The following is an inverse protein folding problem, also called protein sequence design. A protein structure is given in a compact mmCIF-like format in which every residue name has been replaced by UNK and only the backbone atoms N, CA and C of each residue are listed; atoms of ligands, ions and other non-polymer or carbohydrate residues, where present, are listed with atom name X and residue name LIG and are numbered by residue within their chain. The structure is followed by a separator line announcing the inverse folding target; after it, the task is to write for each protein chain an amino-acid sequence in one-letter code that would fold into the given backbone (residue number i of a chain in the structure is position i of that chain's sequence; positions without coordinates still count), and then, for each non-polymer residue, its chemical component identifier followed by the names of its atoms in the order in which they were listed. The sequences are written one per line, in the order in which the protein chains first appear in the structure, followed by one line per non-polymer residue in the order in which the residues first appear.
data_IF_357710382318
#
_entry.id   IF_357710382318
#
_cell.length_a   1.000
_cell.length_b   1.000
_cell.length_c   1.000
_cell.angle_alpha   90.00
_cell.angle_beta   90.00
_cell.angle_gamma   90.00
#
_symmetry.space_group_name_H-M   'P 1'
#
loop_
_entity.id
_entity.type
_entity.pdbx_description
1 polymer ?
#
# COMPACT_ATOMS: atom_id res chain seq x y z
N UNK A 1 -1.06 -14.21 6.14
CA UNK A 1 -2.16 -14.82 4.82
C UNK A 1 -2.67 -13.26 4.06
N UNK A 2 -2.74 -13.59 2.81
CA UNK A 2 -3.61 -12.20 2.11
C UNK A 2 -4.96 -12.10 2.65
N UNK A 3 -4.68 -11.15 2.70
CA UNK A 3 -6.75 -10.28 3.21
C UNK A 3 -7.56 -10.78 1.88
N UNK A 4 -8.62 -9.70 2.73
CA UNK A 4 -9.87 -10.19 1.51
C UNK A 4 -9.75 -9.41 -0.05
N UNK A 5 -9.81 -9.63 -1.21
CA UNK A 5 -9.05 -8.91 -2.50
C UNK A 5 -10.83 -9.05 -2.96
N UNK A 6 -11.22 -7.55 -2.82
CA UNK A 6 -12.90 -7.58 -3.66
C UNK A 6 -12.28 -7.18 -5.22
N UNK A 7 -12.97 -8.10 -6.19
CA UNK A 7 -12.72 -7.63 -7.77
C UNK A 7 -12.86 -6.50 -8.47
N UNK A 8 -12.10 -6.31 -9.29
CA UNK A 8 -12.43 -4.49 -10.01
C UNK A 8 -13.51 -4.13 -10.32
N UNK A 9 -14.60 -5.03 -10.85
CA UNK A 9 -16.10 -4.61 -11.05
C UNK A 9 -16.68 -4.27 -10.05
N UNK A 10 -17.01 -4.98 -8.86
CA UNK A 10 -17.43 -4.64 -7.32
C UNK A 10 -16.57 -3.43 -6.82
N UNK A 11 -14.99 -3.33 -6.79
CA UNK A 11 -14.89 -2.03 -6.69
C UNK A 11 -14.90 -0.76 -6.77
N UNK A 12 -14.98 -0.83 -8.53
CA UNK A 12 -15.52 -0.01 -9.63
C UNK A 12 -16.93 0.53 -8.49
N UNK A 13 -17.96 -0.70 -8.63
CA UNK A 13 -19.80 -0.44 -8.08
C UNK A 13 -19.69 0.32 -6.86
N UNK A 14 -18.91 -0.38 -5.70
CA UNK A 14 -19.17 0.47 -4.55
C UNK A 14 -18.23 1.93 -4.44
N UNK A 15 -17.20 2.17 -5.49
CA UNK A 15 -16.24 3.65 -5.68
C UNK A 15 -17.40 4.35 -6.23
N UNK A 16 -18.36 4.70 -7.19
CA UNK A 16 -19.73 4.89 -8.19
C UNK A 16 -20.37 5.42 -7.32
N UNK A 17 -21.07 4.31 -6.49
CA UNK A 17 -21.93 4.41 -5.46
C UNK A 17 -21.84 5.45 -3.68
N UNK A 18 -20.71 5.77 -3.06
CA UNK A 18 -19.66 5.90 -2.77
C UNK A 18 -20.03 7.80 -2.92
N UNK A 19 -19.29 8.25 -4.58
CA UNK A 19 -18.80 9.35 -5.09
C UNK A 19 -20.13 10.09 -4.77
N UNK A 20 -21.30 9.12 -5.68
CA UNK A 20 -22.66 10.33 -5.49
C UNK A 20 -23.25 10.54 -4.39
N UNK A 21 -22.64 9.48 -3.21
CA UNK A 21 -23.16 10.33 -2.12
C UNK A 21 -22.28 11.34 -1.63
N UNK A 22 -21.15 10.96 -1.45
CA UNK A 22 -20.43 13.02 -1.52
C UNK A 22 -20.66 13.72 -2.28
N UNK A 23 -20.81 13.34 -3.40
CA UNK A 23 -21.34 14.36 -4.56
C UNK A 23 -22.63 15.22 -4.43
N UNK A 24 -23.66 14.35 -3.83
CA UNK A 24 -25.09 15.05 -3.59
C UNK A 24 -24.54 16.06 -2.12
N UNK A 25 -23.81 15.99 -1.20
CA UNK A 25 -23.02 16.65 0.26
C UNK A 25 -22.30 17.64 -1.01
N UNK A 26 -21.08 18.04 -1.11
CA UNK A 26 -20.15 18.77 -1.89
C UNK A 26 -19.94 18.19 -3.13
N UNK A 27 -20.54 19.04 -3.98
CA UNK A 27 -20.07 18.62 -5.74
C UNK A 27 -19.04 19.23 -6.31
N UNK A 28 -18.25 20.13 -5.65
CA UNK A 28 -17.05 20.63 -5.56
C UNK A 28 -15.32 19.70 -5.09
N UNK A 29 -15.99 18.31 -3.84
CA UNK A 29 -14.87 18.14 -4.23
C UNK A 29 -14.60 16.99 -5.28
N UNK A 30 -15.73 16.41 -5.77
CA UNK A 30 -15.21 15.23 -6.63
C UNK A 30 -14.79 16.07 -7.89
N UNK A 31 -14.98 17.54 -8.22
CA UNK A 31 -14.18 18.02 -9.34
C UNK A 31 -12.69 18.39 -9.11
N UNK A 32 -12.36 18.69 -7.94
CA UNK A 32 -11.52 18.96 -7.14
C UNK A 32 -10.45 17.92 -7.42
N UNK A 33 -11.31 16.41 -7.37
CA UNK A 33 -10.01 15.45 -6.92
C UNK A 33 -10.71 14.45 -8.72
N UNK A 34 -10.89 15.17 -9.81
CA UNK A 34 -11.30 14.29 -10.92
C UNK A 34 -10.05 13.46 -11.63
N UNK A 35 -9.21 14.33 -11.61
CA UNK A 35 -7.82 13.34 -12.24
C UNK A 35 -7.55 12.13 -11.48
N UNK A 36 -7.49 12.32 -9.93
CA UNK A 36 -7.49 11.29 -9.36
C UNK A 36 -8.10 10.14 -9.13
N UNK A 37 -9.84 10.19 -8.98
CA UNK A 37 -10.85 9.29 -9.65
C UNK A 37 -10.69 8.79 -10.90
N UNK A 38 -10.27 9.56 -11.36
CA UNK A 38 -10.04 8.82 -13.12
C UNK A 38 -9.02 7.91 -13.30
N UNK A 39 -7.96 8.31 -12.55
CA UNK A 39 -6.46 7.44 -12.74
C UNK A 39 -6.72 6.35 -11.60
N UNK A 40 -7.56 6.12 -10.59
CA UNK A 40 -7.75 4.80 -9.83
C UNK A 40 -8.94 3.82 -10.11
N UNK A 41 -10.05 4.65 -10.78
CA UNK A 41 -11.34 3.93 -10.94
C UNK A 41 -10.76 3.10 -12.27
N UNK A 42 -9.56 3.40 -13.06
CA UNK A 42 -9.38 2.49 -14.72
C UNK A 42 -8.17 1.30 -14.08
N UNK A 43 -7.69 1.64 -12.72
CA UNK A 43 -6.25 1.02 -12.38
C UNK A 43 -6.88 -0.47 -12.16
N UNK A 44 -6.65 -1.58 -12.89
CA UNK A 44 -6.62 -3.02 -12.72
C UNK A 44 -6.20 -3.86 -11.86
N UNK A 45 -6.28 -3.89 -10.28
CA UNK A 45 -5.52 -4.58 -9.55
C UNK A 45 -5.51 -5.78 -9.20
N UNK A 46 -6.64 -6.70 -10.38
CA UNK A 46 -6.86 -8.21 -10.27
C UNK A 46 -5.62 -8.95 -10.41
N UNK A 47 -4.55 -8.36 -11.68
CA UNK A 47 -3.96 -8.94 -12.03
C UNK A 47 -2.69 -8.84 -11.13
N UNK A 48 -2.78 -8.38 -10.17
CA UNK A 48 -1.20 -8.06 -9.01
C UNK A 48 -1.78 -8.98 -7.84
N UNK A 49 -3.57 -9.31 -8.13
CA UNK A 49 -3.42 -10.42 -6.81
C UNK A 49 -2.39 -11.80 -7.10
N UNK A 50 -2.14 -12.42 -8.33
CA UNK A 50 -1.34 -13.45 -8.25
C UNK A 50 -0.15 -13.57 -7.96
N UNK A 51 0.34 -12.09 -7.98
CA UNK A 51 1.91 -11.48 -7.82
C UNK A 51 2.19 -11.35 -6.12
N UNK A 52 1.70 -10.65 -5.61
CA UNK A 52 1.24 -10.45 -4.43
C UNK A 52 1.60 -11.68 -3.65
N UNK A 53 0.46 -12.20 -3.64
CA UNK A 53 -0.42 -13.44 -2.65
C UNK A 53 0.97 -14.36 -2.54
N UNK A 54 2.15 -14.69 -3.25
CA UNK A 54 3.05 -15.51 -2.82
C UNK A 54 3.86 -14.67 -1.54
N UNK A 55 4.23 -13.51 -1.99
CA UNK A 55 4.82 -12.90 -0.51
C UNK A 55 4.04 -13.07 0.86
N UNK A 56 2.53 -13.29 1.00
CA UNK A 56 2.01 -13.75 2.24
C UNK A 56 1.75 -15.00 2.84
N UNK A 57 2.19 -15.34 3.78
CA UNK A 57 1.95 -16.73 4.73
C UNK A 57 0.65 -17.49 4.12
N UNK A 58 0.41 -18.70 4.53
CA UNK A 58 -0.53 -19.24 4.02
C UNK A 58 -1.41 -19.63 5.72
N UNK A 59 -0.47 -19.23 6.83
CA UNK A 59 -1.31 -19.35 7.78
C UNK A 59 -1.30 -18.01 8.80
N UNK A 60 -1.78 -17.90 9.82
CA UNK A 60 -1.89 -16.55 10.68
C UNK A 60 -3.23 -15.51 10.17
N UNK A 61 -2.96 -14.55 10.98
CA UNK A 61 -4.10 -13.53 11.13
C UNK A 61 -3.85 -13.07 9.70
N UNK A 62 -5.16 -12.73 8.99
CA UNK A 62 -5.10 -11.68 7.49
C UNK A 62 -4.85 -10.23 7.33
N UNK A 63 -4.18 -10.13 6.42
CA UNK A 63 -3.68 -8.93 5.90
C UNK A 63 -4.52 -8.02 5.33
N UNK A 64 -5.24 -7.04 6.36
CA UNK A 64 -5.87 -5.81 5.52
C UNK A 64 -5.71 -5.03 4.82
N UNK A 65 -6.12 -4.33 3.99
CA UNK A 65 -6.21 -3.22 3.24
C UNK A 65 -5.25 -3.18 1.77
N UNK A 66 -4.92 -4.41 1.26
CA UNK A 66 -3.77 -4.65 0.31
C UNK A 66 -3.95 -4.10 -0.77
N UNK A 67 -4.81 -4.23 -1.68
CA UNK A 67 -5.52 -3.45 -2.87
C UNK A 67 -5.79 -1.58 -2.27
N UNK A 68 -6.37 -1.66 -1.09
CA UNK A 68 -6.50 0.19 -0.91
C UNK A 68 -4.93 0.60 -0.73
N UNK A 69 -4.23 -0.29 0.18
CA UNK A 69 -2.85 0.44 -0.04
C UNK A 69 -2.24 0.64 -1.50
N UNK A 70 -2.49 -0.37 -1.58
CA UNK A 70 -1.62 -0.04 -3.12
C UNK A 70 -2.51 1.22 -4.47
N UNK A 71 -3.91 1.55 -4.59
CA UNK A 71 -4.40 2.23 -4.91
C UNK A 71 -3.39 3.64 -4.22
N UNK A 72 -3.79 3.59 -3.17
CA UNK A 72 -3.18 4.78 -2.30
C UNK A 72 -1.81 4.77 -2.59
N UNK A 73 -0.69 4.16 -2.97
CA UNK A 73 0.48 4.00 -3.35
C UNK A 73 0.75 4.80 -4.41
N UNK A 74 -0.33 4.78 -5.83
CA UNK A 74 -0.34 5.40 -6.73
C UNK A 74 -0.79 6.64 -7.23
N UNK A 75 -1.36 6.84 -5.92
CA UNK A 75 -1.66 8.00 -5.57
C UNK A 75 -0.75 9.07 -5.07
N UNK A 76 -0.29 8.50 -3.90
CA UNK A 76 1.25 8.60 -3.16
C UNK A 76 2.04 9.29 -4.34
N UNK A 77 2.43 8.47 -5.42
CA UNK A 77 3.88 8.53 -5.93
C UNK A 77 3.22 9.48 -6.97
N UNK A 78 1.67 9.37 -7.69
CA UNK A 78 1.21 10.81 -8.38
C UNK A 78 2.10 12.23 -8.02
N UNK A 79 1.42 12.10 -6.81
CA UNK A 79 1.29 13.73 -6.29
C UNK A 79 2.76 13.67 -4.68
N UNK A 80 3.31 12.65 -5.14
CA UNK A 80 4.75 13.38 -4.87
C UNK A 80 5.05 13.40 -3.50
N UNK A 81 4.15 12.65 -2.94
CA UNK A 81 3.81 12.40 -1.05
C UNK A 81 5.21 11.72 -0.36
N UNK A 82 5.41 11.93 0.44
CA UNK A 82 5.66 10.79 1.80
C UNK A 82 4.81 9.96 2.53
N UNK A 83 4.81 8.91 2.86
CA UNK A 83 3.82 8.22 3.58
C UNK A 83 2.92 8.90 4.76
N UNK A 84 3.68 9.29 5.63
CA UNK A 84 3.32 10.66 6.62
C UNK A 84 1.84 11.38 6.40
N UNK A 85 2.55 12.61 5.35
CA UNK A 85 1.86 13.46 5.01
C UNK A 85 0.60 12.97 4.59
N UNK A 86 0.97 11.43 3.35
CA UNK A 86 -0.14 11.21 2.49
C UNK A 86 -1.29 10.64 3.82
N UNK A 87 -0.64 10.23 4.65
CA UNK A 87 -2.16 9.32 5.50
C UNK A 87 -2.27 10.74 6.26
N UNK A 88 -2.08 11.77 6.17
CA UNK A 88 -2.54 12.96 7.02
C UNK A 88 -4.00 13.28 5.74
N UNK A 89 -3.18 13.66 4.85
CA UNK A 89 -3.68 13.98 3.37
C UNK A 89 -5.47 13.05 3.46
N UNK A 90 -5.32 11.95 3.41
CA UNK A 90 -6.20 11.20 3.24
C UNK A 90 -7.18 11.33 4.70
N UNK A 91 -7.10 11.27 5.56
CA UNK A 91 -7.60 11.89 6.69
C UNK A 91 -8.41 13.00 6.55
N UNK A 92 -8.19 13.91 5.93
CA UNK A 92 -8.93 14.72 5.50
C UNK A 92 -9.65 15.51 4.33
N UNK A 93 -9.35 14.49 3.67
CA UNK A 93 -9.67 14.43 2.33
C UNK A 93 -10.92 12.99 2.00
N UNK A 94 -12.18 12.74 2.70
CA UNK A 94 -12.70 11.68 2.20
C UNK A 94 -12.59 11.06 0.60
N UNK A 95 -12.79 12.07 -0.17
CA UNK A 95 -12.71 11.73 -2.01
C UNK A 95 -11.68 10.39 -2.04
N UNK A 96 -10.38 11.23 -1.79
CA UNK A 96 -9.12 10.63 -2.27
C UNK A 96 -9.05 9.14 -1.12
N UNK A 97 -9.37 8.92 0.08
CA UNK A 97 -10.09 8.15 1.03
C UNK A 97 -10.73 6.93 0.38
N UNK A 98 -12.19 7.56 -0.30
CA UNK A 98 -12.93 6.60 -0.75
C UNK A 98 -12.78 6.01 -2.29
N UNK A 99 -11.89 7.04 -3.01
CA UNK A 99 -11.26 6.34 -4.27
C UNK A 99 -10.20 5.29 -3.77
N UNK A 100 -9.38 5.72 -2.75
CA UNK A 100 -8.50 4.18 -2.56
C UNK A 100 -9.52 3.00 -2.18
N UNK A 101 -10.19 3.01 -1.53
CA UNK A 101 -11.50 1.66 -1.48
C UNK A 101 -11.55 1.58 0.46
N UNK A 102 -10.82 3.11 1.17
CA UNK A 102 -11.19 2.76 2.70
C UNK A 102 -12.44 3.42 3.05
N UNK A 103 -13.08 2.71 4.20
CA UNK A 103 -14.01 3.19 4.95
C UNK A 103 -13.70 3.98 5.96
N UNK A 104 -14.16 3.79 7.01
CA UNK A 104 -14.17 4.98 8.23
C UNK A 104 -12.68 4.49 9.07
N UNK A 105 -12.04 2.83 9.07
CA UNK A 105 -10.80 2.82 9.19
C UNK A 105 -9.90 2.82 8.23
N UNK A 106 -9.10 3.45 8.41
CA UNK A 106 -7.12 3.88 7.66
C UNK A 106 -6.42 2.58 8.25
N UNK A 107 -5.59 2.31 7.49
CA UNK A 107 -4.41 2.04 7.76
C UNK A 107 -3.23 3.32 8.13
N UNK A 108 -2.53 2.80 9.53
CA UNK A 108 -2.19 3.76 9.96
C UNK A 108 -0.26 3.92 8.97
N UNK A 109 0.43 4.76 9.51
CA UNK A 109 1.72 4.99 8.16
C UNK A 109 2.53 3.53 8.33
N UNK A 110 2.82 3.09 9.50
CA UNK A 110 3.08 1.55 9.81
C UNK A 110 2.95 0.73 8.19
N UNK A 111 1.63 0.36 7.79
CA UNK A 111 1.09 -0.37 7.22
C UNK A 111 1.84 -0.11 5.80
N UNK A 112 1.80 1.14 5.51
CA UNK A 112 2.46 1.35 4.57
C UNK A 112 3.49 0.77 4.14
N UNK A 113 4.33 1.06 5.29
CA UNK A 113 6.43 0.53 5.46
C UNK A 113 6.24 -0.78 5.56
N UNK A 114 4.84 -1.45 6.05
CA UNK A 114 5.34 -2.83 6.28
C UNK A 114 4.67 -3.09 4.57
N UNK A 115 4.17 -2.48 4.28
CA UNK A 115 3.62 -3.07 2.53
C UNK A 115 4.76 -3.09 1.80
N UNK A 116 5.80 -1.58 1.79
CA UNK A 116 6.56 -1.21 0.87
C UNK A 116 7.83 -2.41 1.30
N UNK A 117 8.57 -2.86 1.97
CA UNK A 117 8.84 -3.75 2.99
C UNK A 117 8.64 -5.10 2.36
N UNK A 118 7.56 -5.83 1.81
CA UNK A 118 7.04 -6.85 1.14
C UNK A 118 6.95 -7.02 0.28
N UNK A 119 6.68 -5.87 -0.73
CA UNK A 119 6.98 -5.61 -1.89
C UNK A 119 8.22 -5.69 -2.56
N UNK A 120 9.34 -5.01 -1.69
CA UNK A 120 10.79 -5.17 -1.98
C UNK A 120 11.01 -6.61 -1.96
N UNK A 121 10.77 -7.37 -1.20
CA UNK A 121 11.35 -8.74 -0.98
C UNK A 121 10.78 -9.40 -2.54
N UNK A 122 10.17 -8.92 -3.47
CA UNK A 122 10.30 -9.61 -4.99
C UNK A 122 11.39 -9.78 -5.61
N UNK A 123 12.58 -9.05 -5.30
CA UNK A 123 13.58 -9.13 -6.34
C UNK A 123 14.77 -10.36 -5.53
N UNK A 124 14.66 -11.33 -5.52
CA UNK A 124 15.51 -11.86 -4.89
C UNK A 124 16.56 -11.65 -3.08
N UNK A 125 16.27 -10.40 -3.28
CA UNK A 125 16.97 -9.77 -1.69
C UNK A 125 16.76 -11.09 -0.76
N UNK A 126 17.24 -11.67 0.04
CA UNK A 126 16.81 -11.81 0.77
C UNK A 126 16.19 -11.30 1.93
N UNK A 127 14.50 -12.05 2.39
CA UNK A 127 13.50 -10.83 2.89
C UNK A 127 13.95 -10.65 4.43
N UNK A 128 14.09 -9.18 5.01
CA UNK A 128 14.92 -9.34 6.55
C UNK A 128 14.14 -10.25 7.51
N UNK A 129 12.97 -10.45 7.35
CA UNK A 129 11.85 -11.57 8.10
C UNK A 129 11.43 -12.82 7.74
N UNK A 130 12.36 -13.38 6.63
CA UNK A 130 12.44 -15.17 6.66
C UNK A 130 13.09 -15.35 8.20
N UNK A 131 12.31 -16.26 8.94
CA UNK A 131 13.31 -16.54 10.14
C UNK A 131 13.95 -17.38 9.22
N UNK A 132 15.23 -16.97 9.35
CA UNK A 132 16.12 -17.17 8.90
C UNK A 132 16.88 -17.35 10.60
N UNK A 133 17.27 -18.42 11.17
CA UNK A 133 16.69 -18.28 12.96
C UNK A 133 17.94 -17.76 13.20
N UNK A 134 17.38 -16.61 13.97
CA UNK A 134 18.31 -16.16 14.66
C UNK A 134 19.35 -16.12 15.02
N UNK A 135 20.51 -15.29 14.71
CA UNK A 135 21.81 -15.83 15.19
C UNK A 135 21.83 -16.47 16.07
N UNK A 136 22.10 -17.56 16.38
CA UNK A 136 21.83 -18.05 18.20
C UNK A 136 23.22 -17.29 19.10
N UNK A 137 24.04 -16.13 18.74
CA UNK A 137 24.97 -15.44 19.31
C UNK A 137 24.31 -15.20 20.38
N UNK A 138 24.55 -15.59 21.32
CA UNK A 138 24.51 -14.89 22.75
C UNK A 138 25.73 -13.98 23.06
N UNK A 139 25.41 -12.75 22.79
CA UNK A 139 26.27 -11.26 23.05
C UNK A 139 26.74 -11.67 24.59
N UNK A 140 28.18 -11.83 24.71
CA UNK A 140 28.78 -11.63 26.15
C UNK A 140 27.83 -10.49 26.82
N UNK A 141 27.60 -10.11 28.14
CA UNK A 141 27.34 -9.05 28.66
C UNK A 141 28.22 -7.83 28.40
N UNK A 142 27.61 -7.10 27.67
CA UNK A 142 28.44 -5.39 27.37
C UNK A 142 28.62 -5.69 25.89
N UNK A 143 28.73 -6.30 25.19
CA UNK A 143 29.00 -6.24 24.01
C UNK A 143 27.65 -6.02 23.05
N UNK A 144 28.10 -5.00 22.51
CA UNK A 144 27.08 -3.85 21.56
C UNK A 144 26.56 -4.68 20.55
N UNK A 145 25.21 -4.91 20.00
CA UNK A 145 24.96 -5.58 19.09
C UNK A 145 25.44 -4.86 17.78
N UNK A 146 26.12 -4.96 16.59
CA UNK A 146 26.22 -4.60 15.47
C UNK A 146 25.28 -3.42 14.65
N UNK A 147 25.28 -2.36 14.76
CA UNK A 147 24.13 -1.52 14.10
C UNK A 147 24.07 -2.05 13.03
N UNK A 148 22.59 -2.63 12.41
CA UNK A 148 21.88 -2.55 11.54
C UNK A 148 22.33 -1.73 10.52
N UNK A 149 23.34 -1.94 9.65
CA UNK A 149 23.09 -0.61 8.86
C UNK A 149 21.70 -0.04 8.03
N UNK A 150 20.87 0.75 8.85
CA UNK A 150 19.76 1.33 8.44
C UNK A 150 20.13 1.61 6.69
N UNK A 151 19.31 0.56 5.85
CA UNK A 151 19.08 0.81 4.43
C UNK A 151 18.46 1.92 4.06
N UNK A 152 19.03 3.34 3.80
CA UNK A 152 18.25 4.22 3.40
C UNK A 152 17.57 4.04 2.02
N UNK A 153 16.07 4.13 2.76
CA UNK A 153 14.75 3.48 1.69
C UNK A 153 14.48 4.94 0.61
N UNK A 154 15.41 4.69 -0.42
CA UNK A 154 14.83 5.92 -1.54
C UNK A 154 13.58 5.69 -1.85
N UNK A 155 12.31 6.15 -1.15
CA UNK A 155 11.29 5.83 -1.49
C UNK A 155 10.69 5.88 -2.95
N UNK A 156 10.85 7.15 -3.33
CA UNK A 156 10.63 7.65 -5.20
C UNK A 156 10.83 6.16 -5.61
N UNK A 157 12.36 5.84 -5.57
CA UNK A 157 12.71 5.36 -6.42
C UNK A 157 11.84 3.67 -6.12
N UNK A 158 11.65 3.85 -5.63
CA UNK A 158 11.20 1.70 -4.78
C UNK A 158 10.07 2.00 -5.54
N UNK A 159 8.95 2.76 -5.57
CA UNK A 159 7.52 2.80 -6.05
C UNK A 159 7.78 3.06 -7.58
N UNK A 160 8.69 4.40 -7.95
CA UNK A 160 8.39 3.90 -9.41
C UNK A 160 9.19 2.55 -10.08
N UNK A 161 10.52 1.83 -9.28
CA UNK A 161 10.71 0.98 -10.20
C UNK A 161 9.63 -0.41 -9.97
N UNK A 162 8.65 -0.53 -9.15
CA UNK A 162 7.46 -1.28 -8.38
C UNK A 162 6.40 -1.20 -9.58
N UNK A 163 6.17 0.19 -10.27
CA UNK A 163 5.23 0.82 -11.35
C UNK A 163 5.63 0.26 -12.58
N UNK A 164 6.86 0.38 -12.82
CA UNK A 164 7.66 -0.27 -14.40
C UNK A 164 7.68 -1.23 -14.29
N UNK A 165 7.70 -2.33 -13.08
CA UNK A 165 7.88 -3.68 -13.34
C UNK A 165 6.50 -4.07 -13.37
N UNK A 166 5.13 -3.22 -13.06
CA UNK A 166 3.82 -4.19 -13.25
C UNK A 166 3.37 -3.55 -14.71
N UNK A 167 4.24 -2.21 -15.08
CA UNK A 167 3.56 -1.70 -16.54
C UNK A 167 3.97 -2.70 -17.51
N UNK A 168 5.30 -2.73 -17.28
CA UNK A 168 6.47 -4.12 -18.41
C UNK A 168 5.53 -5.23 -18.68
N UNK A 169 4.83 -5.43 -17.95
CA UNK A 169 4.66 -6.48 -17.56
C UNK A 169 2.99 -7.09 -18.71
#
# INVERSE_FOLDING_TARGET
MLGNWSPQKEYQANVVEKLRQIASITPEAERENKDEITKIYLLDLDVLKPIISPLYSHTGRKSNYQPEIFRSFVLMSSLKMCPDNWVEKLRNNTVLRTICGFGEKMPNVASYYDFINRIYCLDDRPCLRTPESKPTKKYAKGEKMPELSKAQYKHPEIVGKLVEKIIGL
#
